data_IF_818446329708
#
_entry.id   IF_818446329708
#
_cell.length_a   1.000
_cell.length_b   1.000
_cell.length_c   1.000
_cell.angle_alpha   90.00
_cell.angle_beta   90.00
_cell.angle_gamma   90.00
#
_symmetry.space_group_name_H-M   'P 1'
#
loop_
_entity.id
_entity.type
_entity.pdbx_description
1 polymer ?
#
# COMPACT_ATOMS: atom_id res chain seq x y z
N UNK A 1 -8.42 18.87 4.91
CA UNK A 1 -7.92 17.99 5.45
C UNK A 1 -8.86 16.80 6.20
N UNK A 2 -8.71 15.20 6.13
CA UNK A 2 -9.13 14.16 6.16
C UNK A 2 -8.97 13.32 7.88
N UNK A 3 -9.74 12.74 8.71
CA UNK A 3 -9.70 12.27 9.89
C UNK A 3 -8.38 10.98 9.88
N UNK A 4 -8.39 10.95 9.07
CA UNK A 4 -6.95 9.39 8.89
C UNK A 4 -5.86 9.95 7.88
N UNK A 5 -4.56 10.55 8.28
CA UNK A 5 -4.14 10.73 7.29
C UNK A 5 -3.43 9.66 6.15
N UNK A 6 -3.60 8.88 6.06
CA UNK A 6 -3.40 7.68 4.60
C UNK A 6 -3.90 6.30 5.96
N UNK A 7 -4.70 5.57 4.82
CA UNK A 7 -5.22 4.00 5.31
C UNK A 7 -3.93 3.54 4.66
N UNK A 8 -2.92 2.68 5.91
CA UNK A 8 -1.86 1.72 5.30
C UNK A 8 -2.12 0.60 5.78
N UNK A 9 -2.33 -0.78 4.19
CA UNK A 9 -3.23 -2.11 4.81
C UNK A 9 -2.19 -3.26 4.36
N UNK A 10 -2.12 -4.01 4.96
CA UNK A 10 -1.59 -5.14 4.60
C UNK A 10 -1.73 -6.65 4.87
N UNK A 11 -1.68 -7.83 4.19
CA UNK A 11 -1.70 -9.33 4.85
C UNK A 11 -1.49 -9.69 6.08
N UNK A 12 -0.13 -9.10 6.38
CA UNK A 12 0.38 -9.51 7.55
C UNK A 12 0.36 -8.53 8.69
N UNK A 13 0.09 -7.36 8.57
CA UNK A 13 -0.16 -6.74 9.54
C UNK A 13 1.29 -6.11 10.11
N UNK A 14 1.26 -4.95 10.76
CA UNK A 14 2.78 -4.22 11.62
C UNK A 14 3.30 -3.70 10.44
N UNK A 15 5.03 -3.90 11.15
CA UNK A 15 5.93 -3.18 9.81
C UNK A 15 7.01 -4.83 9.14
N UNK A 16 6.48 -5.56 10.02
CA UNK A 16 7.51 -6.80 9.69
C UNK A 16 9.31 -6.89 10.54
N UNK A 17 9.81 -7.68 9.62
CA UNK A 17 11.21 -7.59 10.12
C UNK A 17 11.93 -7.32 9.12
N UNK A 18 13.47 -7.28 8.89
CA UNK A 18 14.24 -6.79 8.19
C UNK A 18 14.60 -7.81 7.08
N UNK A 19 13.79 -9.03 6.74
CA UNK A 19 13.70 -10.04 5.44
C UNK A 19 12.19 -10.13 4.87
N UNK A 20 11.23 -9.51 5.61
CA UNK A 20 9.81 -9.59 5.57
C UNK A 20 9.01 -8.21 5.80
N UNK A 21 9.37 -7.02 5.07
CA UNK A 21 8.39 -5.98 5.34
C UNK A 21 7.05 -6.05 5.63
N UNK A 22 6.48 -5.72 6.24
CA UNK A 22 4.65 -5.84 5.83
C UNK A 22 3.88 -4.69 5.67
N UNK A 23 4.99 -3.63 5.39
CA UNK A 23 4.35 -2.48 4.83
C UNK A 23 5.14 -1.78 3.69
N UNK A 24 4.08 -1.18 2.86
CA UNK A 24 4.77 -0.52 2.00
C UNK A 24 5.08 1.22 1.89
N UNK A 25 4.39 1.55 3.61
CA UNK A 25 4.55 2.88 3.89
C UNK A 25 5.47 3.46 4.67
N UNK A 26 6.37 4.48 4.43
CA UNK A 26 7.54 5.01 5.08
C UNK A 26 6.69 6.80 5.68
N UNK A 27 7.24 6.75 6.70
CA UNK A 27 7.50 8.55 7.13
C UNK A 27 8.01 9.41 6.26
N UNK A 28 8.19 10.41 6.85
CA UNK A 28 9.24 11.68 6.30
C UNK A 28 10.88 11.43 6.44
N UNK A 29 10.76 11.04 7.45
CA UNK A 29 12.57 10.23 8.27
C UNK A 29 12.61 8.83 7.70
N UNK A 30 11.65 7.75 6.96
CA UNK A 30 12.10 6.66 6.17
C UNK A 30 11.97 5.45 6.92
N UNK A 31 10.53 6.08 8.85
CA UNK A 31 10.28 5.10 9.47
C UNK A 31 9.24 4.19 8.52
N UNK A 32 9.03 2.68 8.77
CA UNK A 32 8.04 2.03 8.53
C UNK A 32 6.47 2.61 9.16
N UNK A 33 5.45 2.68 8.45
CA UNK A 33 4.37 2.78 9.00
C UNK A 33 3.48 1.40 9.30
N UNK A 34 3.41 0.92 10.30
CA UNK A 34 2.66 -0.08 10.60
C UNK A 34 1.22 0.06 9.80
N UNK A 35 0.92 -1.43 9.21
CA UNK A 35 0.18 -1.61 8.31
C UNK A 35 -0.89 -2.48 9.50
N UNK A 36 -2.14 -2.04 8.83
CA UNK A 36 -3.41 -2.88 9.48
C UNK A 36 -4.07 -3.80 8.79
N UNK A 37 -4.12 -4.99 9.16
CA UNK A 37 -4.50 -6.62 8.62
C UNK A 37 -6.04 -7.22 8.96
N UNK A 38 -6.84 -6.36 9.63
CA UNK A 38 -7.77 -7.32 10.47
C UNK A 38 -8.89 -6.68 9.97
N UNK A 39 -10.19 -6.69 8.92
CA UNK A 39 -10.94 -6.35 8.76
C UNK A 39 -11.91 -5.76 9.66
N UNK A 40 -12.04 -6.21 10.61
CA UNK A 40 -12.95 -5.70 12.00
C UNK A 40 -12.32 -4.11 12.75
N UNK A 41 -11.15 -4.58 12.84
CA UNK A 41 -10.41 -3.51 13.08
C UNK A 41 -10.36 -2.33 12.22
N UNK A 42 -10.20 -2.40 11.09
CA UNK A 42 -10.09 -1.23 10.36
C UNK A 42 -11.73 -0.48 10.18
N UNK A 43 -12.53 -1.75 10.20
CA UNK A 43 -14.07 -0.76 9.91
C UNK A 43 -14.51 0.13 11.29
N UNK A 44 -13.67 -0.56 12.62
CA UNK A 44 -14.25 -0.08 14.12
C UNK A 44 -13.53 1.49 13.68
N UNK A 45 -12.14 1.40 13.74
CA UNK A 45 -11.26 2.71 13.43
C UNK A 45 -12.04 4.03 12.50
N UNK A 46 -12.62 3.35 11.39
CA UNK A 46 -13.37 4.24 10.63
C UNK A 46 -14.55 4.67 10.66
N UNK A 47 -15.68 3.69 11.69
CA UNK A 47 -17.30 4.58 11.77
C UNK A 47 -17.44 4.03 12.87
N UNK A 48 -16.90 3.76 13.84
CA UNK A 48 -17.23 3.20 15.38
C UNK A 48 -16.65 4.26 16.18
N UNK A 49 -17.58 4.88 16.93
CA UNK A 49 -17.58 5.54 17.75
C UNK A 49 -17.14 5.41 19.11
N UNK A 50 -15.39 5.22 19.65
CA UNK A 50 -15.67 5.47 21.06
C UNK A 50 -15.67 7.05 21.38
N UNK A 51 -16.70 7.45 21.81
CA UNK A 51 -16.56 8.96 22.06
C UNK A 51 -15.75 9.22 23.42
N UNK A 52 -16.49 8.75 25.04
CA UNK A 52 -16.11 8.87 26.02
C UNK A 52 -15.22 8.70 26.29
N UNK A 53 -14.50 7.03 26.26
CA UNK A 53 -13.05 6.30 26.33
C UNK A 53 -12.28 7.48 25.46
N UNK A 54 -12.36 7.31 24.39
CA UNK A 54 -11.20 8.32 23.70
C UNK A 54 -11.02 9.00 23.86
N UNK A 55 -11.40 9.89 24.41
CA UNK A 55 -11.31 11.23 24.65
C UNK A 55 -10.80 10.88 26.56
N UNK A 56 -10.79 10.31 27.21
CA UNK A 56 -10.12 10.29 28.54
C UNK A 56 -8.95 9.43 28.34
N UNK A 57 -8.81 8.97 27.12
CA UNK A 57 -7.53 7.83 26.61
C UNK A 57 -6.88 8.96 25.82
N UNK A 58 -7.01 9.48 24.72
CA UNK A 58 -5.79 10.62 24.25
C UNK A 58 -5.81 11.24 25.53
N UNK A 59 -6.35 12.06 26.57
CA UNK A 59 -5.68 12.92 27.52
C UNK A 59 -4.84 12.25 27.93
N UNK A 60 -4.75 11.18 28.64
CA UNK A 60 -3.87 10.20 29.51
C UNK A 60 -2.79 9.88 28.81
N UNK A 61 -2.71 9.82 26.96
CA UNK A 61 -1.49 9.61 26.10
C UNK A 61 -1.00 10.89 26.12
N UNK A 62 -1.47 11.81 25.66
CA UNK A 62 -0.80 13.18 25.80
C UNK A 62 0.32 13.39 26.76
N UNK A 63 -0.58 12.94 28.33
CA UNK A 63 -0.08 13.19 29.16
C UNK A 63 1.27 12.85 29.97
N UNK A 64 1.27 11.39 29.21
CA UNK A 64 2.31 10.23 28.93
C UNK A 64 3.21 10.76 28.43
N UNK A 65 2.75 11.46 26.94
CA UNK A 65 3.87 12.16 25.77
C UNK A 65 4.96 12.90 26.39
N UNK A 66 4.09 13.92 27.38
CA UNK A 66 4.49 15.67 27.54
C UNK A 66 6.00 14.33 28.70
N UNK A 67 5.53 13.78 29.88
CA UNK A 67 6.31 13.29 30.56
C UNK A 67 7.49 12.65 29.94
N UNK A 68 7.21 12.14 29.29
CA UNK A 68 8.26 10.76 28.99
C UNK A 68 9.35 11.64 27.79
N UNK A 69 8.94 12.89 27.27
CA UNK A 69 9.38 13.91 26.77
C UNK A 69 10.45 14.86 27.37
N UNK A 70 9.98 14.93 28.72
CA UNK A 70 10.94 15.46 29.55
C UNK A 70 11.61 14.77 30.02
N UNK A 71 11.50 13.50 30.67
CA UNK A 71 12.50 12.75 31.18
C UNK A 71 13.35 12.56 29.72
N UNK A 72 12.97 12.04 28.62
CA UNK A 72 13.61 11.91 27.76
C UNK A 72 14.96 13.21 27.04
N UNK A 73 14.61 14.62 27.51
CA UNK A 73 15.45 16.05 27.31
C UNK A 73 16.67 15.69 28.33
N UNK A 74 15.95 14.72 29.75
CA UNK A 74 16.90 14.67 30.51
C UNK A 74 18.47 13.91 30.71
N UNK A 75 17.71 12.50 29.93
CA UNK A 75 18.27 11.61 29.88
C UNK A 75 19.63 12.20 28.46
N UNK A 76 19.10 12.45 27.28
CA UNK A 76 20.15 12.78 26.22
C UNK A 76 21.26 13.73 26.87
N UNK A 77 20.91 14.91 27.95
CA UNK A 77 22.22 15.49 28.59
C UNK A 77 23.04 14.57 29.34
N UNK A 78 23.10 13.28 29.50
CA UNK A 78 23.37 12.35 30.64
C UNK A 78 24.49 11.27 29.64
N UNK A 79 23.83 11.03 28.43
CA UNK A 79 24.21 10.05 27.57
C UNK A 79 25.43 10.38 26.79
N UNK A 80 26.38 8.98 26.29
CA UNK A 80 27.24 9.81 25.40
C UNK A 80 26.97 10.16 23.76
N UNK A 81 27.74 10.43 23.05
CA UNK A 81 26.95 11.02 21.38
C UNK A 81 26.76 9.82 20.83
N UNK A 82 27.40 8.66 20.86
CA UNK A 82 26.58 7.56 20.11
C UNK A 82 25.41 7.08 20.72
N UNK A 83 24.72 7.04 22.12
CA UNK A 83 23.82 7.00 22.50
C UNK A 83 22.15 7.56 22.01
N UNK A 84 23.08 9.24 22.06
CA UNK A 84 22.10 10.29 21.53
C UNK A 84 21.47 10.00 20.04
N UNK A 85 22.26 9.38 19.47
CA UNK A 85 21.45 8.52 17.93
C UNK A 85 20.23 7.90 18.16
N UNK A 86 20.67 7.19 18.85
CA UNK A 86 19.62 5.91 19.31
C UNK A 86 18.11 6.50 20.07
N UNK A 87 18.85 7.50 20.85
CA UNK A 87 17.67 8.10 21.93
C UNK A 87 16.79 9.42 20.38
N UNK A 88 17.56 10.30 19.75
CA UNK A 88 16.46 10.60 18.74
C UNK A 88 15.89 9.43 17.80
N UNK A 89 16.28 8.75 17.79
CA UNK A 89 15.12 7.67 17.03
C UNK A 89 14.23 7.57 17.48
N UNK A 90 14.13 6.80 19.22
CA UNK A 90 12.94 7.28 19.79
C UNK A 90 12.60 8.65 20.14
N UNK A 91 12.74 9.50 20.18
CA UNK A 91 11.93 11.04 20.04
C UNK A 91 11.21 11.32 19.18
N UNK A 92 11.62 11.03 17.51
CA UNK A 92 11.04 10.74 16.53
C UNK A 92 9.72 10.18 16.67
N UNK A 93 9.67 8.76 16.81
CA UNK A 93 8.78 8.09 16.89
C UNK A 93 7.68 8.24 18.13
N UNK A 94 8.49 9.26 19.02
CA UNK A 94 6.98 9.80 20.11
C UNK A 94 6.69 11.32 19.10
N UNK A 95 7.17 11.98 18.42
CA UNK A 95 6.82 12.88 17.99
C UNK A 95 5.73 12.07 16.57
N UNK A 96 6.33 11.44 15.99
CA UNK A 96 5.14 10.82 15.53
C UNK A 96 3.36 10.88 16.07
N UNK A 97 4.03 10.20 17.27
CA UNK A 97 2.62 9.39 17.97
C UNK A 97 1.84 10.79 18.27
N UNK A 98 2.36 11.97 18.77
CA UNK A 98 1.86 13.29 19.23
C UNK A 98 0.91 13.87 18.11
N UNK A 99 1.46 13.86 16.96
CA UNK A 99 1.08 14.37 15.71
C UNK A 99 -0.48 13.77 15.40
N UNK A 100 -0.28 12.53 15.15
CA UNK A 100 -1.70 11.12 15.76
C UNK A 100 -2.51 11.79 16.68
N UNK A 101 -2.28 12.00 17.68
CA UNK A 101 -3.04 12.57 18.97
C UNK A 101 -3.82 13.58 18.49
N UNK A 102 -3.02 14.98 18.21
CA UNK A 102 -2.87 15.95 17.76
C UNK A 102 -4.42 15.84 16.67
N UNK A 103 -4.04 14.66 15.79
CA UNK A 103 -4.83 14.76 14.44
C UNK A 103 -6.36 14.09 15.45
N UNK A 104 -6.29 12.94 16.13
CA UNK A 104 -7.15 12.96 16.21
C UNK A 104 -8.23 13.33 17.59
N UNK A 105 -7.98 14.30 18.16
CA UNK A 105 -8.41 15.15 19.18
C UNK A 105 -9.33 16.20 18.27
N UNK A 106 -8.69 16.33 17.17
CA UNK A 106 -9.37 17.16 16.08
C UNK A 106 -10.94 17.18 15.94
N UNK A 107 -10.94 15.53 15.40
CA UNK A 107 -11.97 14.95 14.81
C UNK A 107 -12.95 14.44 16.01
N UNK A 108 -12.48 14.18 17.61
CA UNK A 108 -13.04 14.03 18.14
C UNK A 108 -14.62 13.79 18.51
N UNK A 109 -15.18 15.18 17.92
CA UNK A 109 -16.39 15.77 17.96
C UNK A 109 -17.06 15.77 16.57
N UNK A 110 -16.12 15.40 15.41
CA UNK A 110 -17.16 15.40 14.25
C UNK A 110 -17.51 14.07 13.97
N UNK A 111 -18.69 13.94 14.18
CA UNK A 111 -19.73 13.11 13.60
C UNK A 111 -18.86 11.87 12.59
N UNK A 112 -19.15 10.48 12.91
CA UNK A 112 -19.02 9.60 11.85
C UNK A 112 -19.71 9.26 11.12
N UNK A 113 -18.83 9.09 9.46
CA UNK A 113 -19.63 8.58 8.54
C UNK A 113 -20.50 7.27 8.81
N UNK A 114 -22.18 7.27 8.56
CA UNK A 114 -22.62 6.10 8.43
C UNK A 114 -22.76 5.29 7.18
N UNK A 115 -22.40 3.97 7.09
CA UNK A 115 -22.42 3.18 6.43
C UNK A 115 -22.75 2.07 6.39
N UNK A 116 -23.47 1.24 5.42
CA UNK A 116 -24.20 -0.13 5.51
C UNK A 116 -22.57 -0.94 5.25
N UNK A 117 -22.87 -1.45 6.07
CA UNK A 117 -22.04 -2.46 6.65
C UNK A 117 -22.13 -4.27 6.07
N UNK A 118 -23.06 -4.20 6.00
CA UNK A 118 -24.60 -5.73 6.36
C UNK A 118 -23.12 -6.42 4.77
N UNK A 119 -23.08 -5.94 4.25
CA UNK A 119 -22.24 -6.59 2.80
C UNK A 119 -21.21 -7.31 3.33
N UNK A 120 -20.31 -6.98 4.41
CA UNK A 120 -18.68 -6.64 4.59
C UNK A 120 -18.21 -7.98 5.17
N UNK A 121 -17.48 -9.04 5.36
CA UNK A 121 -16.62 -10.16 5.41
C UNK A 121 -15.98 -9.45 7.00
N UNK A 122 -16.53 -8.66 7.61
CA UNK A 122 -15.32 -7.76 8.90
C UNK A 122 -14.20 -9.34 9.88
N UNK A 123 -14.73 -10.52 9.92
CA UNK A 123 -14.50 -11.15 10.47
C UNK A 123 -13.47 -12.05 9.25
N UNK A 124 -13.51 -11.71 8.46
CA UNK A 124 -12.78 -12.87 7.20
C UNK A 124 -11.12 -12.70 7.22
N UNK A 125 -10.63 -13.84 7.39
CA UNK A 125 -9.07 -13.48 7.39
C UNK A 125 -8.33 -14.39 6.09
N UNK A 126 -7.13 -14.47 5.89
CA UNK A 126 -6.72 -14.71 4.47
C UNK A 126 -6.61 -16.15 4.27
N UNK A 127 -7.40 -17.12 5.25
CA UNK A 127 -7.53 -18.43 5.39
C UNK A 127 -9.20 -18.49 4.58
N UNK A 128 -10.09 -17.38 4.34
CA UNK A 128 -11.12 -16.98 3.40
C UNK A 128 -10.89 -16.10 2.70
N UNK A 129 -9.94 -16.33 1.78
CA UNK A 129 -9.12 -15.24 0.75
C UNK A 129 -9.82 -14.27 -0.06
N UNK A 130 -10.92 -14.90 -0.73
CA UNK A 130 -11.77 -13.89 -1.56
C UNK A 130 -12.43 -13.32 -0.96
N UNK A 131 -13.19 -13.30 0.41
CA UNK A 131 -14.00 -12.55 1.28
C UNK A 131 -12.93 -11.48 1.81
N UNK A 132 -11.29 -11.78 2.08
CA UNK A 132 -10.51 -10.92 2.90
C UNK A 132 -10.13 -9.73 2.19
N UNK A 133 -10.05 -10.41 0.38
CA UNK A 133 -9.72 -9.24 -0.46
C UNK A 133 -10.74 -8.25 -0.99
N UNK A 134 -11.88 -9.21 -0.93
CA UNK A 134 -13.11 -7.82 -1.53
C UNK A 134 -13.33 -7.08 0.02
N UNK A 135 -13.54 -7.45 1.10
CA UNK A 135 -13.71 -6.73 2.19
C UNK A 135 -12.56 -5.63 2.51
N UNK A 136 -11.07 -6.06 2.16
CA UNK A 136 -10.52 -4.76 2.27
C UNK A 136 -10.17 -3.97 1.02
N UNK A 137 -10.61 -4.08 0.06
CA UNK A 137 -11.39 -3.30 -1.35
C UNK A 137 -12.39 -2.55 -0.69
N UNK A 138 -13.04 -3.11 -0.26
CA UNK A 138 -14.35 -2.24 0.47
C UNK A 138 -14.22 -1.29 1.14
N UNK A 139 -13.24 -1.53 2.14
CA UNK A 139 -12.83 -1.26 3.12
C UNK A 139 -12.37 0.76 2.97
N UNK A 140 -10.93 0.22 2.19
CA UNK A 140 -10.69 1.28 1.06
C UNK A 140 -11.24 2.26 0.24
N UNK A 141 -12.88 1.41 -0.59
CA UNK A 141 -13.55 2.21 -1.36
C UNK A 141 -14.45 2.89 -0.40
N UNK A 142 -14.98 2.58 1.14
CA UNK A 142 -15.65 2.98 1.93
C UNK A 142 -14.92 4.03 3.03
N UNK A 143 -13.78 4.07 2.80
CA UNK A 143 -12.82 5.57 3.30
C UNK A 143 -12.41 6.80 2.57
N UNK A 144 -12.93 6.14 1.42
CA UNK A 144 -12.94 6.85 0.48
C UNK A 144 -14.26 7.97 0.30
N UNK A 145 -14.87 7.01 -0.03
CA UNK A 145 -16.57 7.72 -0.04
C UNK A 145 -16.96 8.44 1.08
N UNK A 146 -16.48 8.29 2.10
CA UNK A 146 -17.00 8.67 3.17
C UNK A 146 -16.07 9.85 3.50
N UNK A 147 -14.75 10.11 2.46
CA UNK A 147 -13.77 11.52 3.12
C UNK A 147 -13.18 10.95 4.18
N UNK A 148 -12.83 9.57 4.57
CA UNK A 148 -12.01 9.57 5.93
C UNK A 148 -10.62 9.18 5.61
N UNK A 149 -10.30 9.07 4.50
CA UNK A 149 -9.10 9.53 4.01
C UNK A 149 -8.76 9.90 2.66
N UNK A 150 -8.10 10.74 1.97
CA UNK A 150 -7.68 10.25 0.44
C UNK A 150 -6.67 9.35 -0.37
N UNK A 151 -5.93 9.03 0.67
CA UNK A 151 -4.50 8.38 0.49
C UNK A 151 -4.75 6.59 1.15
N UNK A 152 -4.77 5.36 0.03
CA UNK A 152 -4.44 4.12 0.95
C UNK A 152 -3.50 3.14 0.16
N UNK A 153 -2.96 2.46 1.04
CA UNK A 153 -1.86 1.30 0.18
C UNK A 153 -2.48 -0.02 0.62
N UNK A 154 -2.46 -0.94 -0.26
CA UNK A 154 -2.75 -1.83 0.44
C UNK A 154 -1.71 -3.37 -0.04
N UNK A 155 -0.43 -3.85 0.96
CA UNK A 155 0.26 -4.87 0.27
C UNK A 155 -0.73 -6.00 0.31
N UNK A 156 -0.44 -6.75 -0.66
CA UNK A 156 -1.05 -8.05 -1.07
C UNK A 156 -0.11 -9.50 -0.42
N UNK A 157 1.17 -9.08 -0.35
CA UNK A 157 1.53 -10.00 0.27
C UNK A 157 3.27 -9.28 0.37
N UNK A 158 4.38 -10.32 0.79
CA UNK A 158 5.63 -10.47 0.54
C UNK A 158 5.73 -11.79 -0.14
N UNK A 159 7.30 -11.61 -0.70
CA UNK A 159 7.75 -12.88 -1.86
C UNK A 159 8.44 -13.94 -0.56
N UNK A 160 8.06 -14.25 0.78
CA UNK A 160 8.33 -15.37 1.34
C UNK A 160 7.44 -16.20 1.56
N UNK A 161 7.28 -17.60 1.85
CA UNK A 161 6.83 -18.43 2.33
C UNK A 161 6.36 -18.91 3.87
N UNK A 162 5.01 -19.23 3.89
CA UNK A 162 4.55 -19.96 5.14
C UNK A 162 3.93 -18.47 5.78
N UNK A 163 3.67 -17.26 5.69
CA UNK A 163 2.68 -15.95 6.39
C UNK A 163 1.34 -15.94 5.82
N UNK A 164 0.44 -15.06 6.47
CA UNK A 164 -1.12 -14.80 6.28
C UNK A 164 -1.08 -14.80 4.25
N UNK A 165 -0.28 -13.78 3.88
CA UNK A 165 -0.09 -13.42 2.82
C UNK A 165 -0.50 -14.67 1.51
N UNK A 166 0.51 -15.94 1.82
CA UNK A 166 0.71 -17.18 1.29
C UNK A 166 -0.83 -17.85 0.63
N UNK A 167 -1.67 -17.68 1.78
CA UNK A 167 -3.15 -18.42 1.75
C UNK A 167 -3.95 -17.76 0.71
N UNK A 168 -3.86 -16.13 0.06
CA UNK A 168 -4.66 -15.63 -0.73
C UNK A 168 -4.44 -16.27 -2.26
N UNK A 169 -3.77 -17.45 -2.61
CA UNK A 169 -3.55 -17.93 -3.87
C UNK A 169 -5.24 -19.41 -3.55
N UNK A 170 -5.55 -19.52 -2.08
CA UNK A 170 -6.95 -20.11 -2.29
C UNK A 170 -7.80 -19.48 -2.73
N UNK A 171 -8.06 -18.48 -3.03
CA UNK A 171 -8.70 -17.84 -3.63
C UNK A 171 -9.61 -18.07 -4.95
N UNK A 172 -8.57 -18.93 -6.02
CA UNK A 172 -8.30 -19.66 -6.93
C UNK A 172 -8.43 -21.27 -6.76
N UNK A 173 -8.77 -21.48 -5.50
CA UNK A 173 -8.35 -22.88 -5.19
C UNK A 173 -6.59 -23.88 -5.43
N UNK A 174 -6.11 -23.03 -5.63
CA UNK A 174 -4.51 -23.07 -5.98
C UNK A 174 -3.69 -23.31 -4.31
N UNK A 175 -2.68 -23.92 -4.27
CA UNK A 175 -1.84 -24.28 -3.10
C UNK A 175 -1.08 -22.35 -2.54
N UNK A 176 -0.39 -22.76 -1.99
CA UNK A 176 0.49 -21.75 -1.77
C UNK A 176 0.92 -20.85 -2.14
N UNK A 177 0.86 -19.17 -2.23
CA UNK A 177 1.13 -18.31 -3.41
C UNK A 177 2.72 -18.22 -3.66
N UNK A 178 3.49 -18.25 -2.73
CA UNK A 178 4.93 -18.57 -3.01
C UNK A 178 5.32 -19.80 -3.66
N UNK A 179 4.72 -21.13 -3.50
CA UNK A 179 5.14 -21.71 -3.98
C UNK A 179 4.76 -22.31 -5.67
N UNK A 180 3.45 -21.19 -5.79
CA UNK A 180 3.66 -20.73 -7.12
C UNK A 180 4.48 -19.99 -8.24
N UNK A 181 4.77 -18.61 -7.18
CA UNK A 181 6.00 -18.26 -7.74
C UNK A 181 7.06 -19.06 -8.01
N UNK A 182 8.13 -20.01 -7.31
CA UNK A 182 8.67 -20.99 -7.65
C UNK A 182 8.52 -21.79 -8.46
N UNK A 183 7.23 -22.19 -8.97
CA UNK A 183 6.99 -23.26 -9.26
C UNK A 183 6.84 -23.22 -10.96
N UNK A 184 6.35 -21.53 -11.37
CA UNK A 184 7.06 -21.22 -12.87
C UNK A 184 7.94 -22.44 -13.76
N UNK A 185 9.10 -22.36 -13.21
CA UNK A 185 10.57 -22.70 -13.35
C UNK A 185 10.04 -24.34 -14.12
N UNK A 186 8.92 -25.12 -14.10
CA UNK A 186 8.46 -26.09 -13.93
C UNK A 186 7.31 -25.96 -15.32
N UNK A 187 7.11 -27.17 -16.38
CA UNK A 187 6.14 -27.17 -17.04
C UNK A 187 4.67 -26.78 -16.89
N UNK A 188 3.86 -25.87 -17.25
CA UNK A 188 3.04 -25.50 -17.21
C UNK A 188 2.76 -24.71 -15.40
N UNK A 189 3.80 -24.58 -15.14
CA UNK A 189 3.94 -23.54 -13.40
C UNK A 189 3.29 -22.28 -13.80
N UNK A 190 3.62 -21.21 -14.50
CA UNK A 190 3.30 -20.06 -15.20
C UNK A 190 2.13 -20.05 -15.26
N UNK A 191 1.08 -21.07 -15.58
CA UNK A 191 -0.48 -20.88 -15.75
C UNK A 191 -1.20 -20.95 -14.38
N UNK A 192 -0.87 -21.76 -13.52
CA UNK A 192 -1.22 -21.39 -12.05
C UNK A 192 -0.60 -20.36 -11.58
N UNK A 193 -0.06 -19.79 -11.54
CA UNK A 193 0.60 -18.36 -11.73
C UNK A 193 -0.12 -17.28 -12.43
N UNK A 194 -0.32 -17.37 -13.32
CA UNK A 194 -1.13 -16.33 -14.27
C UNK A 194 -2.89 -16.58 -13.83
N UNK A 195 -3.24 -17.53 -13.52
CA UNK A 195 -4.54 -17.56 -12.78
C UNK A 195 -4.96 -17.09 -11.56
N UNK A 196 -3.82 -16.97 -10.79
CA UNK A 196 -3.76 -15.83 -9.07
C UNK A 196 -3.61 -14.97 -9.69
N UNK A 197 -2.84 -14.50 -10.49
CA UNK A 197 -2.24 -13.01 -10.79
C UNK A 197 -3.58 -12.89 -11.46
N UNK A 198 -4.21 -12.94 -12.58
CA UNK A 198 -5.95 -12.37 -13.16
C UNK A 198 -6.50 -12.52 -11.72
N UNK A 199 -6.30 -13.36 -10.85
CA UNK A 199 -7.57 -12.84 -9.94
C UNK A 199 -7.31 -12.03 -9.42
N UNK A 200 -6.01 -11.50 -8.92
CA UNK A 200 -5.72 -10.09 -8.32
C UNK A 200 -6.42 -9.03 -8.99
N UNK A 201 -5.55 -8.93 -10.27
CA UNK A 201 -6.06 -8.20 -11.15
C UNK A 201 -7.71 -7.85 -11.99
N UNK A 202 -8.31 -9.18 -11.73
CA UNK A 202 -9.99 -9.31 -11.43
C UNK A 202 -10.09 -8.35 -10.17
N UNK A 203 -9.74 -8.51 -8.85
CA UNK A 203 -10.42 -7.90 -7.59
C UNK A 203 -10.36 -6.37 -7.80
N UNK A 204 -8.89 -5.78 -8.31
CA UNK A 204 -8.52 -4.72 -8.61
C UNK A 204 -9.68 -3.83 -9.54
N UNK A 205 -9.93 -4.32 -10.63
CA UNK A 205 -10.67 -4.17 -11.93
C UNK A 205 -12.05 -4.12 -11.20
N UNK A 206 -12.51 -4.88 -10.26
CA UNK A 206 -13.98 -4.62 -9.52
C UNK A 206 -13.69 -3.51 -8.58
N UNK A 207 -12.88 -3.29 -7.38
CA UNK A 207 -12.69 -1.85 -7.26
C UNK A 207 -12.85 -0.70 -8.04
N UNK A 208 -12.24 -0.53 -8.69
CA UNK A 208 -11.71 0.46 -9.87
C UNK A 208 -13.55 0.40 -10.45
N UNK A 209 -13.93 -0.78 -11.17
CA UNK A 209 -15.74 -0.61 -11.23
C UNK A 209 -16.59 0.39 -10.29
N UNK A 210 -16.39 -0.30 -8.86
CA UNK A 210 -16.64 0.44 -8.28
C UNK A 210 -16.95 1.87 -7.81
N UNK A 211 -15.47 2.33 -8.14
CA UNK A 211 -15.30 3.76 -8.02
C UNK A 211 -16.18 4.59 -9.40
N UNK A 212 -16.01 3.83 -10.49
CA UNK A 212 -16.57 4.43 -11.72
C UNK A 212 -18.23 4.66 -11.33
N UNK A 213 -18.56 3.73 -11.09
CA UNK A 213 -20.61 3.49 -10.94
C UNK A 213 -21.01 4.45 -9.78
N UNK A 214 -19.55 4.73 -8.79
CA UNK A 214 -20.55 5.85 -7.89
C UNK A 214 -19.82 7.23 -8.13
N UNK A 215 -21.06 8.08 -8.24
CA UNK A 215 -21.09 9.43 -8.35
C UNK A 215 -20.16 10.03 -7.37
N UNK A 216 -19.37 11.02 -7.70
CA UNK A 216 -18.46 11.51 -6.61
C UNK A 216 -19.22 12.71 -5.85
N UNK A 217 -19.11 12.37 -4.40
CA UNK A 217 -20.17 12.82 -3.76
C UNK A 217 -20.20 14.08 -3.40
N UNK A 218 -18.92 14.93 -3.22
CA UNK A 218 -18.79 16.24 -3.61
C UNK A 218 -17.93 16.76 -4.51
N UNK A 219 -18.11 16.58 -6.13
CA UNK A 219 -17.77 16.86 -6.87
C UNK A 219 -18.25 16.45 -8.15
N UNK A 220 -17.62 16.77 -9.44
CA UNK A 220 -18.21 16.35 -10.92
C UNK A 220 -17.65 14.54 -10.91
N UNK A 221 -18.10 14.16 -12.22
CA UNK A 221 -17.94 12.52 -12.36
C UNK A 221 -18.57 11.68 -11.67
N UNK A 222 -17.44 10.72 -11.72
CA UNK A 222 -17.42 9.78 -10.23
C UNK A 222 -16.45 9.12 -9.37
N UNK A 223 -16.68 8.94 -8.87
CA UNK A 223 -15.51 8.48 -8.00
C UNK A 223 -13.83 7.64 -8.46
N UNK A 224 -14.07 7.43 -9.59
CA UNK A 224 -12.85 6.81 -10.74
C UNK A 224 -11.92 7.90 -11.23
N UNK A 225 -12.93 9.28 -11.76
CA UNK A 225 -12.34 10.43 -12.10
C UNK A 225 -11.51 11.29 -12.03
N UNK A 226 -11.51 11.29 -10.14
CA UNK A 226 -11.24 11.95 -9.09
C UNK A 226 -9.81 11.22 -8.09
N UNK A 227 -10.02 9.52 -8.23
CA UNK A 227 -8.46 9.17 -8.18
C UNK A 227 -8.16 7.86 -9.00
N UNK A 228 -7.17 8.12 -9.07
CA UNK A 228 -5.74 7.50 -9.49
C UNK A 228 -5.39 6.48 -8.71
N UNK A 229 -5.76 4.82 -8.83
CA UNK A 229 -5.11 3.89 -8.64
C UNK A 229 -3.89 3.15 -9.41
N UNK A 230 -3.10 2.13 -8.73
CA UNK A 230 -2.33 1.12 -9.35
C UNK A 230 -1.94 0.21 -8.34
N UNK A 231 -1.45 -0.60 -9.49
CA UNK A 231 -1.81 -2.35 -8.79
C UNK A 231 -0.90 -2.63 -9.85
N UNK A 232 0.48 -4.05 -9.06
CA UNK A 232 1.78 -4.53 -9.78
C UNK A 232 2.63 -5.01 -8.71
N UNK A 233 3.26 -5.73 -8.99
CA UNK A 233 4.37 -6.42 -8.42
C UNK A 233 5.43 -5.89 -8.45
N UNK A 234 6.56 -6.51 -7.18
CA UNK A 234 7.98 -6.27 -7.16
C UNK A 234 8.86 -7.31 -7.00
N UNK A 235 8.35 -8.63 -7.73
CA UNK A 235 8.75 -10.23 -7.32
C UNK A 235 7.90 -10.70 -7.97
N UNK A 236 9.13 -11.74 -8.62
CA UNK A 236 8.44 -13.17 -9.03
C UNK A 236 9.23 -14.32 -8.96
N UNK A 237 9.61 -15.30 -9.58
CA UNK A 237 10.00 -16.68 -9.66
C UNK A 237 11.35 -16.46 -8.76
N UNK A 238 12.27 -15.36 -9.44
CA UNK A 238 13.78 -15.17 -9.06
C UNK A 238 13.83 -13.55 -8.09
N UNK A 239 13.12 -13.26 -7.82
CA UNK A 239 13.17 -12.03 -7.31
C UNK A 239 13.71 -10.78 -7.87
N UNK A 240 13.31 -10.97 -9.11
CA UNK A 240 14.33 -9.99 -10.10
C UNK A 240 13.67 -8.93 -10.69
N UNK A 241 14.08 -7.79 -9.21
CA UNK A 241 13.34 -6.40 -10.18
C UNK A 241 13.79 -5.91 -11.31
N UNK A 242 13.25 -6.57 -12.46
CA UNK A 242 13.00 -6.07 -13.74
C UNK A 242 11.85 -5.92 -14.35
N UNK A 243 11.33 -4.90 -15.26
CA UNK A 243 10.29 -4.45 -15.86
C UNK A 243 8.86 -5.15 -15.60
N UNK A 244 8.25 -5.06 -14.33
CA UNK A 244 7.40 -5.38 -13.66
C UNK A 244 6.22 -4.43 -14.32
N UNK A 245 5.07 -5.46 -14.75
CA UNK A 245 3.93 -4.99 -15.37
C UNK A 245 3.13 -4.09 -14.01
N UNK A 246 2.41 -2.40 -14.28
CA UNK A 246 2.12 -1.64 -13.86
C UNK A 246 0.81 -1.72 -14.50
N UNK A 247 -0.29 -2.03 -13.62
CA UNK A 247 -1.39 -1.11 -14.07
C UNK A 247 -2.00 -0.22 -13.00
N UNK A 248 -2.64 1.35 -14.17
CA UNK A 248 -3.24 2.31 -13.41
C UNK A 248 -4.56 2.25 -14.17
N UNK A 249 -5.34 2.97 -13.27
CA UNK A 249 -6.76 3.47 -13.49
C UNK A 249 -7.02 4.95 -12.76
N UNK A 250 -7.96 5.75 -13.56
CA UNK A 250 -8.83 6.60 -12.95
C UNK A 250 -7.99 7.79 -12.87
N UNK A 251 -8.31 9.01 -12.49
CA UNK A 251 -8.07 10.17 -12.08
C UNK A 251 -7.86 10.91 -13.35
N UNK A 252 -8.93 10.64 -14.25
CA UNK A 252 -9.03 11.77 -15.74
C UNK A 252 -9.28 13.51 -15.24
N UNK A 253 -9.31 13.48 -14.01
CA UNK A 253 -9.79 15.03 -13.53
C UNK A 253 -8.29 15.70 -12.43
N UNK A 254 -7.62 14.28 -12.98
CA UNK A 254 -6.08 14.56 -12.31
C UNK A 254 -4.89 14.82 -13.44
N UNK A 255 -5.63 14.82 -14.27
CA UNK A 255 -5.19 14.28 -16.01
C UNK A 255 -4.16 13.10 -16.24
N UNK A 256 -4.74 11.93 -15.84
CA UNK A 256 -4.29 10.82 -16.24
C UNK A 256 -4.83 10.42 -17.68
N UNK A 257 -4.43 9.87 -18.90
CA UNK A 257 -4.59 8.88 -19.61
C UNK A 257 -5.09 7.87 -19.60
N UNK A 258 -6.26 7.02 -19.39
CA UNK A 258 -5.38 5.79 -18.98
C UNK A 258 -6.19 4.83 -20.19
N UNK A 259 -6.23 3.57 -20.24
CA UNK A 259 -6.33 2.78 -21.58
C UNK A 259 -5.63 2.15 -22.67
N UNK A 260 -4.48 2.56 -22.19
CA UNK A 260 -3.02 2.31 -23.09
C UNK A 260 -2.12 1.52 -22.27
N UNK A 261 -1.35 0.64 -23.36
CA UNK A 261 -0.27 -0.03 -23.03
C UNK A 261 0.82 1.05 -23.14
N UNK A 262 1.38 1.02 -22.32
CA UNK A 262 2.70 1.98 -22.38
C UNK A 262 3.84 0.80 -21.94
N UNK A 263 5.10 0.86 -23.00
CA UNK A 263 6.20 0.25 -22.84
C UNK A 263 6.88 1.41 -23.52
N UNK A 264 8.30 1.11 -22.56
CA UNK A 264 9.65 2.13 -22.91
C UNK A 264 10.64 1.22 -23.04
N UNK A 265 10.69 -0.02 -23.88
CA UNK A 265 11.37 -0.41 -24.38
C UNK A 265 11.77 -1.16 -25.63
N UNK A 266 12.23 -1.37 -26.65
CA UNK A 266 11.52 -1.97 -27.97
C UNK A 266 11.55 -3.75 -27.42
N UNK A 267 10.10 -4.39 -27.94
CA UNK A 267 10.18 -6.04 -27.92
C UNK A 267 11.35 -6.57 -28.74
N UNK A 268 11.77 -7.55 -28.53
CA UNK A 268 13.05 -8.95 -29.40
C UNK A 268 12.30 -9.29 -30.50
N UNK A 269 12.71 -9.62 -31.58
CA UNK A 269 11.92 -10.27 -32.83
C UNK A 269 10.76 -11.61 -32.31
N UNK A 270 11.09 -12.10 -31.07
CA UNK A 270 10.43 -13.01 -31.04
C UNK A 270 9.13 -12.13 -30.40
N UNK A 271 9.10 -11.19 -30.45
CA UNK A 271 7.75 -10.45 -29.45
C UNK A 271 7.63 -10.54 -28.03
N UNK A 272 8.84 -10.99 -26.88
CA UNK A 272 8.89 -10.91 -25.91
C UNK A 272 9.23 -9.29 -25.52
N UNK A 273 8.91 -9.12 -24.01
CA UNK A 273 10.19 -7.76 -23.13
C UNK A 273 11.63 -8.71 -23.50
N UNK A 274 12.48 -7.63 -23.32
CA UNK A 274 14.24 -7.62 -23.75
C UNK A 274 13.90 -8.21 -21.22
N UNK A 275 14.62 -9.51 -21.68
CA UNK A 275 14.60 -10.48 -19.99
C UNK A 275 13.72 -11.13 -20.03
N UNK A 276 12.87 -11.17 -21.04
CA UNK A 276 11.16 -12.35 -20.25
C UNK A 276 11.96 -13.86 -20.62
N UNK A 277 11.40 -14.54 -19.80
CA UNK A 277 11.45 -16.15 -20.23
C UNK A 277 12.93 -16.49 -19.12
N UNK A 278 13.75 -15.90 -18.71
CA UNK A 278 14.73 -16.35 -18.02
C UNK A 278 14.45 -17.26 -16.97
N UNK A 279 14.84 -18.67 -17.12
CA UNK A 279 14.09 -19.88 -16.16
C UNK A 279 16.03 -20.69 -15.96
N UNK A 280 16.72 -19.99 -16.13
CA UNK A 280 18.16 -20.64 -15.65
C UNK A 280 19.03 -19.43 -14.88
N UNK A 281 19.70 -19.99 -13.91
CA UNK A 281 20.51 -18.64 -12.90
C UNK A 281 21.84 -18.40 -14.02
N UNK A 282 22.30 -19.01 -14.74
CA UNK A 282 23.13 -18.30 -15.97
C UNK A 282 22.39 -17.22 -16.36
N UNK A 283 21.03 -16.95 -16.69
CA UNK A 283 20.50 -16.11 -17.32
C UNK A 283 19.77 -14.68 -16.61
N UNK A 284 19.82 -15.44 -15.08
CA UNK A 284 19.57 -14.32 -14.08
C UNK A 284 20.57 -13.12 -13.45
N UNK A 285 21.70 -14.09 -13.52
CA UNK A 285 23.27 -13.60 -12.94
C UNK A 285 24.19 -12.57 -14.43
N UNK A 286 22.52 -12.84 -15.83
CA UNK A 286 23.51 -11.55 -16.74
C UNK A 286 23.17 -10.22 -16.64
N UNK A 287 23.90 -9.37 -17.01
CA UNK A 287 23.44 -8.02 -17.45
C UNK A 287 22.61 -7.68 -18.39
N UNK A 288 21.77 -7.03 -17.90
CA UNK A 288 20.22 -6.42 -18.50
C UNK A 288 21.04 -5.49 -19.56
N UNK A 289 20.42 -6.02 -20.63
CA UNK A 289 21.43 -5.32 -22.39
C UNK A 289 20.17 -4.06 -22.65
N UNK A 290 19.12 -3.89 -21.76
CA UNK A 290 18.00 -2.68 -21.95
C UNK A 290 17.19 -3.10 -20.55
N UNK A 291 17.04 -1.65 -20.10
CA UNK A 291 16.29 -1.49 -19.40
C UNK A 291 14.95 -0.34 -19.51
N UNK A 292 13.67 -0.75 -19.13
CA UNK A 292 13.16 0.13 -18.84
C UNK A 292 12.89 1.25 -18.28
N UNK A 293 12.01 2.37 -18.47
CA UNK A 293 12.32 3.59 -17.55
C UNK A 293 12.07 3.19 -16.09
N UNK A 294 12.38 4.12 -15.25
CA UNK A 294 12.60 3.42 -13.91
C UNK A 294 11.30 3.98 -13.85
N UNK A 295 10.58 3.12 -12.30
CA UNK A 295 9.44 3.57 -11.66
C UNK A 295 8.91 4.97 -10.94
N UNK A 296 10.22 5.22 -10.55
CA UNK A 296 10.06 6.48 -9.85
C UNK A 296 9.61 7.91 -10.85
N UNK A 297 10.04 7.41 -11.89
CA UNK A 297 9.65 8.47 -13.01
C UNK A 297 8.12 9.13 -12.99
N UNK A 298 7.01 7.35 -12.44
CA UNK A 298 5.78 7.19 -12.44
C UNK A 298 5.22 8.12 -11.33
N UNK A 299 6.25 7.64 -9.87
CA UNK A 299 6.10 8.27 -8.82
C UNK A 299 6.33 10.14 -9.01
N UNK A 300 7.15 10.42 -9.51
CA UNK A 300 7.35 11.82 -9.59
C UNK A 300 6.28 12.17 -10.94
N UNK A 301 6.09 11.78 -11.55
CA UNK A 301 4.25 12.07 -12.56
C UNK A 301 3.35 12.11 -11.50
N UNK A 302 2.93 11.28 -10.38
CA UNK A 302 1.53 11.06 -9.86
C UNK A 302 1.82 12.34 -8.28
N UNK A 303 3.46 12.28 -7.79
CA UNK A 303 3.35 13.61 -6.67
C UNK A 303 3.01 14.89 -7.21
N UNK A 304 3.42 15.45 -8.97
CA UNK A 304 3.37 16.61 -9.48
C UNK A 304 1.82 16.71 -9.50
N UNK A 305 1.30 15.64 -10.36
CA UNK A 305 -0.11 15.50 -10.30
C UNK A 305 -1.38 16.01 -9.22
N UNK A 306 -0.58 15.52 -7.80
CA UNK A 306 -1.53 15.72 -7.04
C UNK A 306 -0.72 17.23 -5.84
N UNK A 307 -0.27 17.70 -6.30
CA UNK A 307 0.35 19.08 -6.43
C UNK A 307 1.19 19.49 -5.29
N UNK A 308 2.43 17.59 -5.77
CA UNK A 308 3.23 17.82 -4.91
C UNK A 308 4.49 18.57 -5.33
N UNK A 309 5.11 19.78 -4.94
CA UNK A 309 6.31 20.48 -5.34
C UNK A 309 7.80 19.36 -5.26
N UNK A 310 7.46 18.65 -6.05
CA UNK A 310 8.88 17.71 -6.17
C UNK A 310 9.10 17.30 -7.60
N UNK A 311 10.35 17.12 -7.98
CA UNK A 311 10.97 16.67 -9.41
C UNK A 311 11.43 15.69 -9.47
N UNK A 312 11.98 14.98 -8.11
CA UNK A 312 12.56 13.46 -7.63
C UNK A 312 12.10 12.66 -7.05
N UNK A 313 11.92 11.65 -7.17
CA UNK A 313 11.82 10.66 -6.37
C UNK A 313 12.76 9.33 -6.31
N UNK A 314 13.40 8.53 -5.11
CA UNK A 314 14.10 7.52 -5.45
C UNK A 314 15.46 8.04 -5.58
N UNK A 315 15.70 8.60 -5.89
CA UNK A 315 16.98 9.57 -6.42
C UNK A 315 16.89 9.27 -8.34
N UNK A 316 15.73 9.34 -8.69
CA UNK A 316 15.34 9.74 -10.08
C UNK A 316 14.76 10.99 -9.89
N UNK A 317 14.69 11.58 -11.10
CA UNK A 317 14.62 12.96 -11.48
C UNK A 317 13.59 13.20 -12.77
N UNK A 318 12.80 14.08 -12.42
CA UNK A 318 11.86 13.92 -13.72
C UNK A 318 10.78 12.68 -13.39
N UNK A 319 9.49 13.17 -14.52
CA UNK A 319 8.47 12.37 -14.57
C UNK A 319 8.45 11.68 -15.50
N UNK A 320 7.89 10.79 -16.11
CA UNK A 320 7.35 10.09 -16.86
C UNK A 320 6.69 11.26 -18.10
N UNK A 321 6.99 11.16 -19.34
CA UNK A 321 6.77 12.00 -20.91
C UNK A 321 5.42 11.88 -20.61
N UNK A 322 4.51 10.48 -21.01
CA UNK A 322 3.39 9.98 -21.16
C UNK A 322 3.16 9.26 -19.79
N UNK A 323 1.71 9.68 -18.81
CA UNK A 323 1.13 9.25 -18.16
C UNK A 323 -0.61 9.17 -18.37
#
# INVERSE_FOLDING_TARGET
QTRHASLVLSTNGGIGGPRGAQTQSFNREGRPIPAMNKPKQIFDMLFVANSRDAANQLARSKSALDLLLEDTRSLGRKISKHDQGTLQQYLDAVRDTEVRLTKAQQWLNTPLPKVDSSHLHLEAGPAEAKQYFQTMYDLIYLAFMSDSTRVATFQLGRENGGGPHDLLSKAVALGNAHGLTHATKNKNGWKNLGTYNRYQAQEFGRFAKKLKDTKEPNGEGNMLDNTFAMHGSASSSFHLSRNYPIISVGGKNLGFNNGRYLQYVDFLEDGSLPGAGVSSDAGWRGQAKQEDQPLAHLFVSILQRLGVETDSFAGYTGPLARV
#
